data_IF_369513011536
#
_entry.id   IF_369513011536
#
_cell.length_a   1.000
_cell.length_b   1.000
_cell.length_c   1.000
_cell.angle_alpha   90.00
_cell.angle_beta   90.00
_cell.angle_gamma   90.00
#
_symmetry.space_group_name_H-M   'P 1'
#
loop_
_entity.id
_entity.type
_entity.pdbx_description
1 polymer ?
#
# COMPACT_ATOMS: atom_id res chain seq x y z
N UNK A 1 -33.51 25.19 38.95
CA UNK A 1 -34.50 23.91 38.61
C UNK A 1 -33.62 22.69 38.73
N UNK A 2 -33.81 21.41 38.76
CA UNK A 2 -32.66 20.31 38.80
C UNK A 2 -33.80 19.29 37.95
N UNK A 3 -33.10 18.43 37.55
CA UNK A 3 -33.26 17.05 36.26
C UNK A 3 -32.63 16.10 36.56
N UNK A 4 -33.40 14.89 36.55
CA UNK A 4 -32.81 13.57 37.06
C UNK A 4 -32.56 12.80 35.58
N UNK A 5 -31.28 12.33 35.05
CA UNK A 5 -31.26 11.67 34.16
C UNK A 5 -31.11 10.38 34.57
N UNK A 6 -31.82 9.09 34.09
CA UNK A 6 -31.48 7.78 34.50
C UNK A 6 -30.96 7.43 33.26
N UNK A 7 -29.68 6.60 33.44
CA UNK A 7 -29.24 6.10 32.11
C UNK A 7 -29.14 4.49 31.87
N UNK A 8 -29.58 4.22 30.74
CA UNK A 8 -29.84 3.54 29.94
C UNK A 8 -29.32 3.13 29.14
N UNK A 9 -28.04 2.23 29.29
CA UNK A 9 -26.50 1.89 28.56
C UNK A 9 -27.06 1.01 27.35
N UNK A 10 -27.69 1.21 26.73
CA UNK A 10 -28.08 -0.02 25.18
C UNK A 10 -27.40 0.21 23.92
N UNK A 11 -26.41 -0.73 23.39
CA UNK A 11 -25.85 -0.52 22.49
C UNK A 11 -25.70 -1.99 21.56
N UNK A 12 -25.36 -1.93 20.68
CA UNK A 12 -24.66 -3.26 19.22
C UNK A 12 -23.57 -3.69 19.89
N UNK A 13 -23.45 -4.48 20.06
CA UNK A 13 -22.55 -6.08 20.26
C UNK A 13 -22.61 -6.52 19.40
N UNK A 14 -21.45 -6.87 18.33
CA UNK A 14 -21.48 -8.06 17.11
C UNK A 14 -22.77 -8.06 16.90
N UNK A 15 -23.64 -6.60 16.56
CA UNK A 15 -24.83 -7.00 15.90
C UNK A 15 -26.02 -7.01 16.72
N UNK A 16 -25.65 -7.16 18.03
CA UNK A 16 -26.97 -7.88 19.01
C UNK A 16 -27.20 -6.94 19.75
N UNK A 17 -28.00 -6.39 20.30
CA UNK A 17 -28.52 -5.39 21.46
C UNK A 17 -28.16 -5.82 22.88
N UNK A 18 -27.40 -5.11 23.03
CA UNK A 18 -27.13 -5.55 25.09
C UNK A 18 -27.19 -4.34 25.96
N UNK A 19 -27.52 -4.37 26.70
CA UNK A 19 -27.50 -3.53 27.78
C UNK A 19 -25.96 -3.65 28.35
N UNK A 20 -25.22 -2.53 28.33
CA UNK A 20 -23.82 -2.87 28.84
C UNK A 20 -23.59 -1.68 30.10
N UNK A 21 -22.37 -2.45 30.35
CA UNK A 21 -21.74 -1.32 31.80
C UNK A 21 -20.52 -0.11 31.07
N UNK A 22 -20.57 0.28 31.96
CA UNK A 22 -18.99 1.21 31.49
C UNK A 22 -17.59 0.83 31.63
N UNK A 23 -17.76 -0.27 32.21
CA UNK A 23 -16.46 -1.16 31.97
C UNK A 23 -16.66 -1.46 30.72
N UNK A 24 -17.65 -2.31 30.51
CA UNK A 24 -18.20 -2.78 28.95
C UNK A 24 -17.74 -1.90 27.35
N UNK A 25 -18.04 -1.00 27.70
CA UNK A 25 -18.25 0.00 27.05
C UNK A 25 -16.89 0.88 26.50
N UNK A 26 -15.49 0.68 27.29
CA UNK A 26 -14.39 0.47 27.21
C UNK A 26 -14.15 -0.57 26.63
N UNK A 27 -14.08 -1.47 27.05
CA UNK A 27 -13.00 -2.58 26.34
C UNK A 27 -13.83 -2.99 25.17
N UNK A 28 -15.11 -2.75 24.74
CA UNK A 28 -15.36 -3.08 23.29
C UNK A 28 -14.82 -1.58 22.41
N UNK A 29 -14.66 -0.36 23.14
CA UNK A 29 -13.84 1.12 22.25
C UNK A 29 -12.57 0.17 22.09
N UNK A 30 -11.78 -0.08 23.50
CA UNK A 30 -10.36 -0.61 22.83
C UNK A 30 -10.00 -1.55 21.85
N UNK A 31 -11.02 -2.72 22.36
CA UNK A 31 -10.91 -3.47 20.99
C UNK A 31 -10.70 -3.42 19.53
N UNK A 32 -11.93 -2.58 19.48
CA UNK A 32 -12.41 -1.72 18.14
C UNK A 32 -11.14 -1.13 17.92
N UNK A 33 -10.41 -0.15 18.50
CA UNK A 33 -9.26 0.77 18.18
C UNK A 33 -8.41 -0.36 18.11
N UNK A 34 -7.55 -1.46 18.60
CA UNK A 34 -6.55 -2.22 18.09
C UNK A 34 -7.11 -2.84 16.84
N UNK A 35 -8.20 -3.15 16.88
CA UNK A 35 -8.16 -3.86 15.05
C UNK A 35 -7.88 -2.85 13.92
N UNK A 36 -8.56 -1.24 14.48
CA UNK A 36 -8.43 -0.24 13.36
C UNK A 36 -6.68 0.04 13.23
N UNK A 37 -6.30 -0.07 14.16
CA UNK A 37 -4.79 0.33 14.49
C UNK A 37 -4.20 -0.89 13.29
N UNK A 38 -4.24 -1.87 13.93
CA UNK A 38 -4.11 -2.92 12.97
C UNK A 38 -3.98 -3.08 11.42
N UNK A 39 -5.37 -3.02 10.99
CA UNK A 39 -5.98 -2.67 9.35
C UNK A 39 -4.99 -1.60 8.69
N UNK A 40 -5.04 -0.47 9.97
CA UNK A 40 -3.91 0.74 9.27
C UNK A 40 -2.56 0.45 9.43
N UNK A 41 -1.93 -0.40 9.75
CA UNK A 41 -0.44 -0.31 9.49
C UNK A 41 -0.32 -1.86 8.86
N UNK A 42 -1.43 -2.36 8.66
CA UNK A 42 -1.20 -3.81 7.54
C UNK A 42 -1.30 -2.87 6.28
N UNK A 43 -2.37 -1.83 6.05
CA UNK A 43 -2.41 -1.03 4.99
C UNK A 43 -1.50 -0.60 4.27
N UNK A 44 -0.62 0.19 5.29
CA UNK A 44 0.92 0.81 5.15
C UNK A 44 1.79 0.15 4.59
N UNK A 45 1.97 -1.12 5.44
CA UNK A 45 2.98 -1.86 4.94
C UNK A 45 3.08 -2.08 3.77
N UNK A 46 1.44 -2.40 3.23
CA UNK A 46 1.72 -3.31 1.84
C UNK A 46 1.55 -2.02 1.10
N UNK A 47 1.35 -0.64 1.09
CA UNK A 47 1.65 0.59 0.02
C UNK A 47 3.15 0.37 0.07
N UNK A 48 4.06 0.22 1.25
CA UNK A 48 5.41 0.85 1.14
C UNK A 48 6.05 -0.16 0.61
N UNK A 49 5.88 -1.76 0.72
CA UNK A 49 6.09 -2.90 -0.08
C UNK A 49 6.03 -2.62 -1.26
N UNK A 50 4.44 -2.48 -1.73
CA UNK A 50 4.87 -2.10 -3.12
C UNK A 50 5.31 -1.12 -3.98
N UNK A 51 5.73 0.52 -3.20
CA UNK A 51 6.54 1.20 -3.29
C UNK A 51 7.92 0.65 -3.43
N UNK A 52 8.28 -0.33 -2.70
CA UNK A 52 9.35 -0.69 -2.46
C UNK A 52 10.09 -1.45 -3.13
N UNK A 53 9.24 -1.93 -3.93
CA UNK A 53 9.59 -3.27 -5.18
C UNK A 53 9.03 -2.45 -6.35
N UNK A 54 8.75 -1.34 -6.92
CA UNK A 54 9.30 -0.37 -7.78
C UNK A 54 10.77 0.39 -7.77
N UNK A 55 10.84 0.67 -6.48
CA UNK A 55 11.94 1.45 -6.42
C UNK A 55 13.37 0.82 -6.94
N UNK A 56 13.21 -0.82 -6.33
CA UNK A 56 14.11 -1.35 -6.47
C UNK A 56 14.40 -1.80 -8.04
N UNK A 57 13.03 -1.62 -8.62
CA UNK A 57 13.07 -2.08 -10.25
C UNK A 57 14.05 -0.61 -10.77
N UNK A 58 13.52 0.63 -10.45
CA UNK A 58 14.47 1.89 -11.35
C UNK A 58 15.68 1.95 -10.52
N UNK A 59 15.94 1.54 -9.45
CA UNK A 59 17.51 1.57 -8.53
C UNK A 59 18.13 0.68 -9.73
N UNK A 60 18.00 -0.55 -9.95
CA UNK A 60 18.59 -1.36 -11.27
C UNK A 60 18.62 -0.41 -12.46
N UNK A 61 17.73 0.07 -12.50
CA UNK A 61 18.02 0.81 -14.17
C UNK A 61 18.67 2.10 -14.31
N UNK A 62 18.79 2.74 -12.66
CA UNK A 62 19.60 3.56 -13.11
C UNK A 62 21.20 3.45 -12.74
N UNK A 63 21.23 1.98 -12.04
CA UNK A 63 22.81 1.39 -11.96
C UNK A 63 23.16 1.11 -13.58
N UNK A 64 22.15 0.78 -14.18
CA UNK A 64 22.53 0.36 -15.57
C UNK A 64 22.03 0.76 -16.53
N UNK A 65 22.45 2.32 -16.28
CA UNK A 65 21.31 3.26 -17.54
C UNK A 65 21.77 3.21 -18.95
N UNK A 66 22.62 2.56 -19.15
CA UNK A 66 23.17 2.97 -20.70
C UNK A 66 22.55 1.45 -21.59
N UNK A 67 22.43 0.11 -20.73
CA UNK A 67 22.13 -1.19 -21.33
C UNK A 67 21.08 -1.21 -21.45
N UNK A 68 20.20 0.09 -20.38
CA UNK A 68 18.54 0.04 -20.27
C UNK A 68 17.93 0.89 -21.71
N UNK A 69 19.03 1.69 -21.85
CA UNK A 69 18.63 2.84 -23.14
C UNK A 69 18.75 2.04 -24.39
N UNK A 70 20.31 1.34 -24.32
CA UNK A 70 20.02 0.59 -25.40
C UNK A 70 19.03 -0.59 -25.96
N UNK A 71 18.08 -1.48 -24.64
CA UNK A 71 17.53 -2.23 -24.78
C UNK A 71 16.01 -1.53 -24.94
N UNK A 72 15.52 -0.39 -25.00
CA UNK A 72 15.17 0.50 -25.17
C UNK A 72 14.41 0.74 -26.65
N UNK A 73 15.78 1.33 -26.89
CA UNK A 73 16.05 1.56 -28.49
C UNK A 73 16.40 0.76 -29.45
N UNK A 74 16.89 -0.38 -29.34
CA UNK A 74 16.93 -1.85 -29.90
C UNK A 74 15.67 -2.64 -30.15
N UNK A 75 14.26 -2.22 -29.39
CA UNK A 75 13.44 -3.02 -29.50
C UNK A 75 12.03 -1.79 -30.12
N UNK A 76 11.29 -3.02 -30.94
CA UNK A 76 10.50 -2.36 -31.63
C UNK A 76 9.49 -1.33 -31.82
N UNK A 77 8.96 -1.41 -30.44
CA UNK A 77 7.61 -1.16 -29.66
C UNK A 77 7.84 -1.21 -28.38
N UNK A 78 7.49 -0.58 -27.62
CA UNK A 78 6.69 -0.26 -26.08
C UNK A 78 6.71 -1.60 -25.31
N UNK A 79 5.47 -2.56 -25.90
CA UNK A 79 5.47 -4.04 -25.46
C UNK A 79 7.07 -4.68 -25.47
N UNK A 80 7.63 -4.93 -26.51
CA UNK A 80 8.61 -6.01 -26.67
C UNK A 80 10.08 -5.11 -26.11
N UNK A 81 9.95 -4.04 -25.61
CA UNK A 81 10.86 -3.41 -24.87
C UNK A 81 10.89 -3.79 -23.16
N UNK A 82 9.69 -3.47 -23.23
CA UNK A 82 8.61 -4.48 -21.63
C UNK A 82 9.18 -5.62 -21.49
N UNK A 83 8.99 -6.08 -22.20
CA UNK A 83 9.38 -7.83 -22.49
C UNK A 83 11.16 -8.02 -22.70
N UNK A 84 11.55 -7.12 -23.25
CA UNK A 84 13.21 -7.51 -23.04
C UNK A 84 13.73 -6.92 -21.65
N UNK A 85 13.35 -6.02 -21.04
CA UNK A 85 13.87 -5.28 -20.01
C UNK A 85 13.70 -6.42 -19.03
N UNK A 86 12.25 -6.92 -18.70
CA UNK A 86 11.90 -8.26 -17.70
C UNK A 86 13.12 -9.13 -17.96
N UNK A 87 13.14 -9.37 -19.31
CA UNK A 87 14.18 -10.99 -19.52
C UNK A 87 15.12 -10.75 -19.25
N UNK A 88 16.09 -9.52 -19.61
CA UNK A 88 17.47 -8.88 -19.27
C UNK A 88 18.00 -9.04 -18.12
N UNK A 89 16.89 -8.01 -17.24
CA UNK A 89 17.31 -7.33 -15.83
C UNK A 89 16.56 -8.10 -14.74
N UNK A 90 15.54 -9.53 -14.52
CA UNK A 90 15.12 -9.90 -13.97
C UNK A 90 13.65 -9.20 -13.63
N UNK A 91 13.27 -8.22 -14.05
CA UNK A 91 12.46 -7.54 -13.35
C UNK A 91 11.15 -7.71 -13.55
N UNK A 92 9.65 -7.85 -12.79
CA UNK A 92 9.05 -7.85 -12.93
C UNK A 92 8.24 -6.85 -14.09
N UNK A 93 6.81 -7.08 -14.13
CA UNK A 93 5.73 -6.66 -15.71
C UNK A 93 5.89 -4.83 -14.66
N UNK A 94 5.56 -4.77 -13.37
CA UNK A 94 5.47 -3.30 -12.98
C UNK A 94 6.28 -2.28 -13.32
N UNK A 95 7.70 -3.02 -12.22
CA UNK A 95 8.81 -2.87 -12.81
C UNK A 95 9.68 -2.50 -14.09
N UNK A 96 9.07 -3.15 -15.11
CA UNK A 96 9.61 -2.65 -16.15
C UNK A 96 9.03 -1.29 -17.13
N UNK A 97 7.14 -1.37 -16.51
CA UNK A 97 6.40 -0.22 -17.03
C UNK A 97 6.83 0.70 -15.83
N UNK A 98 7.18 0.84 -14.99
CA UNK A 98 7.75 1.94 -14.06
C UNK A 98 8.66 2.58 -15.02
N UNK A 99 9.94 1.84 -15.55
CA UNK A 99 11.44 2.18 -16.04
C UNK A 99 11.10 2.53 -16.97
N UNK A 100 10.09 2.18 -18.30
CA UNK A 100 9.47 2.52 -19.52
C UNK A 100 8.56 3.77 -19.00
N UNK A 101 8.09 4.65 -17.88
CA UNK A 101 7.52 5.69 -18.07
C UNK A 101 8.26 6.46 -16.95
N UNK A 102 9.69 6.46 -17.12
CA UNK A 102 10.58 7.19 -16.45
C UNK A 102 11.14 8.29 -17.24
N UNK A 103 10.81 9.31 -16.28
CA UNK A 103 11.50 10.72 -17.06
C UNK A 103 12.92 11.14 -17.35
N UNK A 104 13.61 11.03 -18.54
CA UNK A 104 14.84 11.74 -18.44
C UNK A 104 15.21 12.84 -17.03
N UNK A 105 14.69 13.24 -16.71
CA UNK A 105 15.20 14.57 -15.62
C UNK A 105 15.64 13.58 -14.79
N UNK A 106 14.95 12.05 -14.56
CA UNK A 106 15.59 11.59 -13.21
C UNK A 106 16.72 10.84 -13.43
N UNK A 107 17.55 11.36 -14.22
CA UNK A 107 18.62 10.50 -14.95
C UNK A 107 19.79 11.75 -14.53
N UNK A 108 19.43 12.91 -14.04
CA UNK A 108 20.36 14.13 -13.78
C UNK A 108 20.68 14.68 -12.42
#
# INVERSE_FOLDING_TARGET
MQSVFNVNLVALSDGVPHLLTLKRVLEEFITHRQVIVRKRSEFELREARAREHILEGLKIAVDNIDAVIETIKKSKDADTAKVNLMAKFKLTEIQAVAILDMQLRRLA
#
